data_IF_052509988469
#
_entry.id   IF_052509988469
#
_cell.length_a   1.000
_cell.length_b   1.000
_cell.length_c   1.000
_cell.angle_alpha   90.00
_cell.angle_beta   90.00
_cell.angle_gamma   90.00
#
_symmetry.space_group_name_H-M   'P 1'
#
loop_
_entity.id
_entity.type
_entity.pdbx_description
1 polymer ?
#
# COMPACT_ATOMS: atom_id res chain seq x y z
N UNK A 1 -85.56 -44.18 -37.42
CA UNK A 1 -86.18 -42.82 -36.40
C UNK A 1 -85.33 -41.38 -36.05
N UNK A 2 -85.18 -40.59 -36.80
CA UNK A 2 -85.65 -39.30 -36.17
C UNK A 2 -85.14 -39.02 -34.82
N UNK A 3 -84.79 -37.46 -34.84
CA UNK A 3 -84.78 -35.96 -35.49
C UNK A 3 -84.28 -35.37 -35.11
N UNK A 4 -83.91 -34.32 -36.38
CA UNK A 4 -83.89 -32.96 -36.42
C UNK A 4 -82.92 -32.30 -35.06
N UNK A 5 -81.87 -31.08 -35.39
CA UNK A 5 -81.56 -29.43 -35.54
C UNK A 5 -81.26 -29.37 -33.92
N UNK A 6 -80.45 -28.01 -34.03
CA UNK A 6 -79.71 -26.83 -34.71
C UNK A 6 -78.51 -26.23 -33.98
N UNK A 7 -77.88 -25.61 -35.05
CA UNK A 7 -77.21 -24.72 -35.67
C UNK A 7 -77.23 -23.69 -34.31
N UNK A 8 -75.83 -22.73 -34.23
CA UNK A 8 -74.96 -22.12 -35.13
C UNK A 8 -73.63 -21.42 -34.67
N UNK A 9 -73.13 -21.36 -35.54
CA UNK A 9 -72.28 -20.15 -35.45
C UNK A 9 -70.98 -19.78 -34.43
N UNK A 10 -69.50 -19.51 -35.31
CA UNK A 10 -68.43 -19.42 -34.70
C UNK A 10 -67.99 -17.89 -35.07
N UNK A 11 -67.51 -17.24 -33.92
CA UNK A 11 -66.68 -16.23 -34.26
C UNK A 11 -65.61 -16.23 -33.25
N UNK A 12 -64.24 -15.30 -33.91
CA UNK A 12 -63.07 -15.44 -33.27
C UNK A 12 -63.22 -14.49 -31.90
N UNK A 13 -62.24 -14.83 -30.87
CA UNK A 13 -61.81 -14.06 -30.09
C UNK A 13 -60.38 -14.25 -29.99
N UNK A 14 -59.57 -13.00 -29.95
CA UNK A 14 -57.87 -13.06 -29.74
C UNK A 14 -57.62 -12.98 -28.41
N UNK A 15 -57.10 -14.19 -28.24
CA UNK A 15 -56.04 -13.76 -26.68
C UNK A 15 -54.89 -13.75 -26.78
N UNK A 16 -54.09 -12.71 -26.34
CA UNK A 16 -52.78 -12.21 -26.18
C UNK A 16 -52.12 -13.20 -24.90
N UNK A 17 -51.11 -14.36 -25.31
CA UNK A 17 -50.42 -14.62 -24.22
C UNK A 17 -49.35 -13.96 -24.07
N UNK A 18 -48.53 -13.64 -22.92
CA UNK A 18 -47.74 -13.03 -22.19
C UNK A 18 -46.66 -14.42 -22.20
N UNK A 19 -45.53 -14.54 -23.20
CA UNK A 19 -44.55 -15.44 -22.74
C UNK A 19 -43.39 -14.83 -22.01
N UNK A 20 -43.53 -15.58 -20.92
CA UNK A 20 -42.47 -15.10 -19.98
C UNK A 20 -40.89 -16.14 -20.94
N UNK A 21 -39.89 -15.36 -20.98
CA UNK A 21 -38.78 -16.19 -21.68
C UNK A 21 -37.80 -16.92 -20.00
N UNK A 22 -37.45 -17.79 -21.06
CA UNK A 22 -36.73 -19.18 -20.02
C UNK A 22 -35.33 -17.97 -19.60
N UNK A 23 -35.08 -18.41 -18.30
CA UNK A 23 -33.97 -18.27 -17.25
C UNK A 23 -32.06 -18.76 -18.14
N UNK A 24 -31.77 -17.69 -18.03
CA UNK A 24 -30.51 -17.81 -18.99
C UNK A 24 -30.01 -18.11 -17.59
N UNK A 25 -29.10 -19.34 -17.93
CA UNK A 25 -28.10 -19.77 -16.57
C UNK A 25 -26.90 -18.85 -17.08
N UNK A 26 -26.32 -17.91 -16.34
CA UNK A 26 -25.05 -16.94 -16.16
C UNK A 26 -24.32 -17.93 -15.99
N UNK A 27 -23.09 -18.31 -16.97
CA UNK A 27 -22.17 -18.63 -16.13
C UNK A 27 -21.29 -17.64 -15.84
N UNK A 28 -21.17 -17.07 -15.00
CA UNK A 28 -20.07 -16.09 -14.47
C UNK A 28 -18.98 -17.03 -14.75
N UNK A 29 -18.07 -16.77 -15.85
CA UNK A 29 -16.80 -16.32 -16.38
C UNK A 29 -15.95 -15.45 -15.35
N UNK A 30 -15.44 -16.26 -13.87
CA UNK A 30 -14.47 -15.43 -13.39
C UNK A 30 -13.26 -14.99 -14.49
N UNK A 31 -13.31 -13.33 -14.67
CA UNK A 31 -12.11 -13.12 -15.28
C UNK A 31 -10.91 -13.34 -14.81
N UNK A 32 -10.39 -14.23 -15.78
CA UNK A 32 -8.98 -15.02 -15.68
C UNK A 32 -8.07 -13.08 -15.41
N UNK A 33 -7.21 -13.15 -14.17
CA UNK A 33 -6.75 -12.44 -13.98
C UNK A 33 -5.64 -11.76 -15.24
N UNK A 34 -5.98 -11.35 -16.01
CA UNK A 34 -4.81 -10.27 -17.28
C UNK A 34 -3.65 -10.12 -16.31
N UNK A 35 -2.97 -10.77 -17.07
CA UNK A 35 -1.70 -10.58 -16.51
C UNK A 35 -1.07 -9.22 -16.24
N UNK A 36 -0.28 -8.70 -15.71
CA UNK A 36 -0.06 -7.31 -15.68
C UNK A 36 0.82 -6.84 -16.76
N UNK A 37 0.65 -5.99 -17.53
CA UNK A 37 1.18 -5.58 -18.83
C UNK A 37 2.67 -4.77 -17.75
N UNK A 38 4.19 -5.86 -18.95
CA UNK A 38 4.94 -5.40 -18.51
C UNK A 38 5.62 -3.57 -17.89
N UNK A 39 5.77 -3.46 -17.04
CA UNK A 39 6.22 -1.93 -16.44
C UNK A 39 7.83 -1.41 -16.64
N UNK A 40 8.08 -0.45 -17.01
CA UNK A 40 9.03 0.00 -16.80
C UNK A 40 9.83 0.09 -15.82
N UNK A 41 11.36 -0.07 -15.64
CA UNK A 41 12.24 -0.95 -14.35
C UNK A 41 12.52 -1.77 -14.29
N UNK A 42 11.40 -3.12 -14.31
CA UNK A 42 11.66 -4.08 -14.11
C UNK A 42 12.12 -4.91 -15.51
N UNK A 43 12.68 -6.14 -15.05
CA UNK A 43 13.81 -6.57 -15.56
C UNK A 43 13.40 -8.13 -16.27
N UNK A 44 13.41 -8.59 -17.26
CA UNK A 44 12.52 -9.63 -17.74
C UNK A 44 13.25 -10.97 -18.56
N UNK A 45 12.92 -12.15 -18.06
CA UNK A 45 13.28 -12.72 -19.70
C UNK A 45 12.32 -12.92 -20.49
N UNK A 46 12.64 -12.75 -22.14
CA UNK A 46 11.65 -12.74 -22.74
C UNK A 46 11.78 -13.54 -23.61
N UNK A 47 10.26 -14.41 -23.48
CA UNK A 47 10.30 -16.27 -23.97
C UNK A 47 9.60 -16.15 -25.43
N UNK A 48 10.02 -16.40 -26.34
CA UNK A 48 9.24 -16.85 -27.69
C UNK A 48 8.16 -17.72 -27.12
N UNK A 49 7.07 -17.58 -27.53
CA UNK A 49 5.80 -18.40 -26.94
C UNK A 49 5.88 -20.05 -27.94
N UNK A 50 6.50 -19.64 -29.61
CA UNK A 50 6.59 -20.95 -30.50
C UNK A 50 7.43 -21.75 -29.61
N UNK A 51 8.70 -21.62 -29.29
CA UNK A 51 9.74 -22.50 -28.59
C UNK A 51 10.08 -22.65 -27.44
N UNK A 52 9.20 -21.66 -26.31
CA UNK A 52 9.35 -21.82 -24.84
C UNK A 52 10.99 -21.13 -24.34
N UNK A 53 11.43 -20.69 -25.71
CA UNK A 53 12.92 -20.25 -25.57
C UNK A 53 13.25 -18.98 -25.12
N UNK A 54 14.58 -18.61 -24.46
CA UNK A 54 14.59 -17.13 -24.03
C UNK A 54 15.67 -16.27 -25.37
N UNK A 55 15.20 -14.48 -25.30
CA UNK A 55 16.00 -13.86 -26.09
C UNK A 55 17.16 -14.14 -25.63
N UNK A 56 18.25 -14.49 -26.36
CA UNK A 56 19.45 -14.42 -26.15
C UNK A 56 21.04 -13.45 -26.62
N UNK A 57 21.83 -13.08 -25.70
CA UNK A 57 23.19 -12.48 -26.65
C UNK A 57 24.12 -13.23 -26.69
N UNK A 58 23.99 -13.72 -27.54
CA UNK A 58 25.72 -15.19 -28.13
C UNK A 58 26.38 -14.94 -26.64
N UNK A 59 27.09 -15.95 -26.47
CA UNK A 59 28.44 -16.09 -25.72
C UNK A 59 28.20 -14.87 -24.60
N UNK A 60 27.08 -14.14 -24.19
CA UNK A 60 27.07 -13.21 -23.43
C UNK A 60 28.29 -11.69 -23.84
N UNK A 61 28.08 -12.01 -24.82
CA UNK A 61 29.16 -10.85 -25.84
C UNK A 61 28.14 -9.44 -25.97
N UNK A 62 29.54 -8.55 -25.17
CA UNK A 62 29.49 -7.22 -24.80
C UNK A 62 29.07 -6.37 -25.76
N UNK A 63 29.96 -6.84 -26.86
CA UNK A 63 29.89 -5.47 -28.14
C UNK A 63 28.95 -5.05 -28.97
N UNK A 64 28.88 -4.14 -29.42
CA UNK A 64 28.25 -3.42 -30.18
C UNK A 64 28.20 -4.41 -31.39
N UNK A 65 27.13 -4.47 -32.20
CA UNK A 65 26.58 -5.36 -33.41
C UNK A 65 26.77 -6.89 -33.18
N UNK A 66 26.43 -7.06 -32.17
CA UNK A 66 26.37 -8.31 -31.28
C UNK A 66 24.69 -9.28 -31.92
N UNK A 67 24.58 -9.99 -32.93
CA UNK A 67 23.18 -10.15 -33.30
C UNK A 67 22.78 -11.19 -32.33
N UNK A 68 20.59 -10.94 -31.82
CA UNK A 68 20.35 -11.50 -31.14
C UNK A 68 19.93 -13.03 -31.16
N UNK A 69 19.68 -13.85 -30.83
CA UNK A 69 19.44 -15.01 -31.44
C UNK A 69 18.39 -15.70 -30.09
N UNK A 70 17.37 -16.54 -30.05
CA UNK A 70 16.73 -17.65 -29.41
C UNK A 70 17.63 -18.77 -28.69
N UNK A 71 17.93 -18.96 -27.46
CA UNK A 71 18.20 -20.24 -26.70
C UNK A 71 17.82 -21.12 -25.59
N UNK A 72 18.14 -21.73 -25.36
CA UNK A 72 17.44 -22.62 -23.85
C UNK A 72 17.35 -21.07 -22.42
N UNK A 73 16.38 -21.07 -21.94
CA UNK A 73 16.79 -20.17 -20.80
C UNK A 73 17.27 -20.88 -19.66
N UNK A 74 18.71 -19.83 -19.42
CA UNK A 74 19.71 -20.13 -18.52
C UNK A 74 18.84 -19.02 -17.16
N UNK A 75 18.76 -19.88 -16.34
CA UNK A 75 18.80 -19.59 -14.68
C UNK A 75 19.60 -18.01 -14.37
N UNK A 76 19.19 -17.15 -13.78
CA UNK A 76 20.36 -15.76 -13.12
C UNK A 76 21.37 -15.72 -14.78
N UNK A 77 21.15 -15.94 -15.68
CA UNK A 77 22.14 -15.64 -16.86
C UNK A 77 22.26 -14.32 -17.56
N UNK A 78 22.67 -13.00 -16.97
CA UNK A 78 22.81 -11.99 -17.34
C UNK A 78 22.62 -11.30 -19.00
N UNK A 79 22.96 -12.54 -19.83
CA UNK A 79 22.57 -11.46 -21.31
C UNK A 79 21.41 -12.48 -21.86
N UNK A 80 21.08 -13.41 -20.89
CA UNK A 80 18.92 -12.95 -21.31
C UNK A 80 18.05 -12.69 -20.34
N UNK A 81 18.89 -11.59 -19.95
CA UNK A 81 17.78 -11.06 -18.99
C UNK A 81 17.74 -9.22 -19.27
N UNK A 82 16.61 -8.74 -19.79
CA UNK A 82 16.37 -7.05 -20.59
C UNK A 82 15.75 -6.50 -19.49
N UNK A 83 15.88 -5.27 -19.32
CA UNK A 83 15.15 -4.58 -18.11
C UNK A 83 14.35 -3.31 -19.24
N UNK A 84 13.29 -3.03 -19.05
CA UNK A 84 12.43 -2.24 -19.91
C UNK A 84 12.97 -0.92 -19.42
N UNK A 85 12.98 0.22 -20.03
CA UNK A 85 13.97 1.23 -19.82
C UNK A 85 12.56 2.31 -20.41
N UNK A 86 11.80 3.22 -19.57
CA UNK A 86 11.10 4.25 -20.05
C UNK A 86 11.65 5.18 -21.28
N UNK A 87 10.61 5.07 -21.87
CA UNK A 87 11.30 6.62 -23.32
C UNK A 87 9.62 6.91 -23.67
N UNK A 88 9.54 8.14 -23.25
CA UNK A 88 8.04 8.43 -23.27
C UNK A 88 6.96 7.10 -23.06
N UNK A 89 6.16 7.26 -24.07
CA UNK A 89 5.39 6.11 -23.79
C UNK A 89 5.38 4.60 -24.45
N UNK A 90 7.03 4.66 -24.56
CA UNK A 90 7.57 3.51 -25.44
C UNK A 90 8.73 3.24 -24.78
N UNK A 91 9.66 1.76 -24.92
CA UNK A 91 10.60 1.26 -23.76
C UNK A 91 11.61 1.38 -24.57
N UNK A 92 12.91 1.44 -24.32
CA UNK A 92 14.08 0.68 -24.44
C UNK A 92 14.30 -0.47 -24.30
N UNK A 93 14.73 -1.55 -24.54
CA UNK A 93 14.60 -3.04 -23.94
C UNK A 93 16.45 -3.23 -24.02
N UNK A 94 17.42 -2.66 -22.70
CA UNK A 94 18.36 -3.07 -22.32
C UNK A 94 18.74 -4.03 -21.55
N UNK A 95 19.85 -4.73 -22.48
CA UNK A 95 20.62 -6.25 -22.10
C UNK A 95 21.41 -5.82 -20.38
N UNK A 96 21.17 -6.76 -19.35
CA UNK A 96 21.34 -6.49 -18.15
C UNK A 96 23.07 -6.64 -18.46
N UNK A 97 23.29 -7.21 -19.20
CA UNK A 97 24.88 -8.28 -19.07
C UNK A 97 25.71 -6.90 -19.46
N UNK A 98 25.34 -6.60 -20.91
CA UNK A 98 25.81 -5.45 -21.61
C UNK A 98 25.74 -3.82 -21.53
N UNK A 99 24.63 -4.07 -21.26
CA UNK A 99 24.10 -2.43 -20.51
C UNK A 99 23.47 -2.02 -21.84
N UNK A 100 24.04 -2.58 -23.34
CA UNK A 100 23.29 -2.15 -24.44
C UNK A 100 21.99 -2.55 -24.97
N UNK A 101 21.45 -2.02 -25.76
CA UNK A 101 20.02 -1.65 -26.25
C UNK A 101 19.50 -2.71 -27.25
N UNK A 102 18.60 -3.50 -27.50
CA UNK A 102 17.74 -4.26 -28.58
C UNK A 102 17.49 -3.17 -29.15
N UNK A 103 18.16 -3.30 -30.52
CA UNK A 103 18.90 -2.17 -31.74
C UNK A 103 18.28 -2.89 -33.28
N UNK A 104 17.62 -2.09 -34.39
CA UNK A 104 17.84 -2.65 -35.62
C UNK A 104 18.98 -1.55 -36.60
N UNK A 105 19.58 -2.70 -36.75
CA UNK A 105 20.53 -2.51 -37.82
C UNK A 105 20.45 -0.56 -38.71
N UNK A 106 21.31 -0.05 -38.35
CA UNK A 106 20.97 0.27 -39.87
C UNK A 106 19.67 1.67 -39.55
N UNK A 107 18.34 1.24 -38.65
CA UNK A 107 17.23 1.76 -38.46
C UNK A 107 16.60 1.00 -39.97
N UNK A 108 17.44 0.10 -40.16
CA UNK A 108 16.64 -0.97 -41.87
C UNK A 108 15.30 -0.83 -40.99
N UNK A 109 14.10 -0.77 -42.48
CA UNK A 109 12.99 -1.42 -42.81
C UNK A 109 12.69 -2.77 -43.22
N UNK A 110 13.47 -3.66 -43.62
CA UNK A 110 14.07 -4.57 -44.52
C UNK A 110 12.96 -5.83 -43.45
N UNK A 111 11.81 -6.22 -43.52
CA UNK A 111 11.55 -7.62 -42.94
C UNK A 111 12.62 -8.66 -43.14
N UNK A 112 12.82 -9.30 -41.95
CA UNK A 112 14.28 -10.22 -42.41
C UNK A 112 14.93 -10.01 -41.59
N UNK A 113 14.92 -8.41 -41.05
CA UNK A 113 16.57 -8.06 -40.89
C UNK A 113 16.98 -8.46 -39.58
N UNK A 114 18.06 -9.52 -39.00
CA UNK A 114 18.50 -9.58 -37.85
C UNK A 114 18.74 -8.52 -37.09
N UNK A 115 18.13 -8.73 -35.70
CA UNK A 115 18.29 -7.54 -34.64
C UNK A 115 19.66 -8.04 -34.07
N UNK A 116 20.54 -6.50 -33.18
CA UNK A 116 21.81 -6.69 -32.96
C UNK A 116 21.56 -5.92 -31.22
N UNK A 117 22.66 -6.12 -30.30
CA UNK A 117 22.41 -4.97 -29.23
C UNK A 117 23.37 -3.75 -30.02
N UNK A 118 22.86 -2.61 -29.46
CA UNK A 118 23.80 -1.05 -29.37
C UNK A 118 24.11 -0.44 -28.26
N UNK A 119 25.18 0.63 -28.29
CA UNK A 119 24.79 1.45 -27.11
C UNK A 119 23.41 2.26 -27.57
N UNK A 120 22.83 2.13 -26.23
CA UNK A 120 21.36 2.98 -25.67
C UNK A 120 21.18 4.32 -25.90
N UNK A 121 20.52 5.07 -26.97
CA UNK A 121 20.24 6.01 -27.53
C UNK A 121 18.21 6.44 -26.99
N UNK A 122 18.33 7.01 -26.15
CA UNK A 122 17.01 7.17 -25.99
C UNK A 122 16.16 8.48 -26.63
N UNK A 123 16.95 9.34 -27.84
CA UNK A 123 16.28 9.71 -28.76
C UNK A 123 16.21 9.21 -30.50
N UNK A 124 16.34 7.74 -30.83
CA UNK A 124 16.64 6.77 -31.56
C UNK A 124 15.46 6.31 -31.59
N UNK A 125 14.50 6.36 -32.50
CA UNK A 125 13.27 5.48 -32.85
C UNK A 125 13.71 3.94 -33.13
N UNK A 126 14.63 3.48 -33.55
CA UNK A 126 14.63 2.12 -33.93
C UNK A 126 15.53 1.44 -32.88
N UNK A 127 15.75 2.23 -31.83
CA UNK A 127 15.93 1.46 -30.47
C UNK A 127 14.24 1.93 -29.77
N UNK A 128 13.28 1.86 -29.63
CA UNK A 128 12.58 2.24 -28.99
C UNK A 128 11.16 1.28 -29.82
N UNK A 129 10.49 0.48 -28.75
CA UNK A 129 9.39 -0.67 -28.86
C UNK A 129 8.01 -0.08 -27.82
N UNK A 130 6.89 -0.53 -28.89
CA UNK A 130 5.74 -0.73 -28.36
C UNK A 130 5.96 -2.27 -27.55
N UNK A 131 4.97 -2.37 -26.48
CA UNK A 131 4.97 -3.73 -26.10
C UNK A 131 3.51 -3.54 -26.37
N UNK A 132 2.95 -4.74 -26.95
CA UNK A 132 1.34 -4.64 -27.22
C UNK A 132 0.77 -6.06 -27.05
N UNK A 133 -0.13 -6.31 -26.16
CA UNK A 133 -0.94 -7.18 -25.89
C UNK A 133 -1.32 -7.95 -27.01
N UNK A 134 -1.05 -9.55 -27.20
CA UNK A 134 -1.31 -10.34 -28.42
C UNK A 134 -1.75 -11.30 -28.03
N UNK A 135 -2.05 -11.75 -26.94
CA UNK A 135 -2.96 -13.17 -26.12
C UNK A 135 -3.28 -12.95 -24.92
N UNK A 136 -3.81 -14.33 -24.24
CA UNK A 136 -3.10 -14.17 -22.84
C UNK A 136 -1.60 -14.27 -22.49
N UNK A 137 -1.57 -13.45 -21.86
CA UNK A 137 0.26 -13.52 -21.16
C UNK A 137 1.10 -13.27 -22.19
N UNK A 138 1.15 -12.97 -23.38
CA UNK A 138 1.96 -12.52 -24.40
C UNK A 138 1.86 -11.19 -25.10
N UNK A 139 2.83 -10.94 -25.62
CA UNK A 139 2.82 -9.36 -26.02
C UNK A 139 3.74 -9.33 -27.38
N UNK A 140 3.45 -8.57 -28.55
CA UNK A 140 4.12 -8.27 -29.79
C UNK A 140 5.12 -7.20 -29.35
N UNK A 141 6.46 -7.04 -29.95
CA UNK A 141 7.16 -6.11 -29.38
C UNK A 141 7.43 -5.48 -30.18
N UNK A 142 7.27 -4.34 -30.71
CA UNK A 142 6.87 -3.59 -32.28
C UNK A 142 7.54 -2.14 -32.17
N UNK A 143 9.04 -2.29 -33.31
CA UNK A 143 9.85 -1.29 -33.47
C UNK A 143 8.70 0.25 -33.54
N UNK A 144 9.75 0.96 -32.86
CA UNK A 144 8.54 2.61 -33.22
C UNK A 144 8.94 3.30 -34.32
N UNK A 145 10.41 3.09 -35.05
CA UNK A 145 10.52 3.54 -36.45
C UNK A 145 9.90 3.02 -37.35
N UNK A 146 9.52 1.65 -37.75
CA UNK A 146 8.97 1.21 -38.75
C UNK A 146 7.59 0.41 -38.60
N UNK A 147 7.35 -0.26 -37.63
CA UNK A 147 6.34 -0.64 -37.22
C UNK A 147 6.61 -2.31 -37.25
N UNK A 148 7.60 -2.87 -37.67
CA UNK A 148 7.63 -4.56 -37.61
C UNK A 148 7.82 -4.91 -35.92
N UNK A 149 7.61 -6.20 -36.03
CA UNK A 149 7.90 -6.97 -35.19
C UNK A 149 9.14 -7.78 -34.79
N UNK A 150 9.49 -7.85 -33.47
CA UNK A 150 10.83 -9.09 -32.91
C UNK A 150 9.79 -10.16 -33.15
N UNK A 151 10.51 -10.96 -34.00
CA UNK A 151 10.21 -12.29 -34.27
C UNK A 151 11.40 -13.47 -33.96
N UNK A 152 11.01 -14.88 -33.79
CA UNK A 152 12.04 -15.67 -34.24
C UNK A 152 12.15 -16.33 -35.51
N UNK A 153 13.08 -15.68 -35.78
CA UNK A 153 12.95 -16.41 -37.38
C UNK A 153 12.74 -17.65 -38.09
N UNK A 154 11.40 -17.77 -38.96
CA UNK A 154 10.90 -19.19 -39.62
C UNK A 154 10.24 -19.80 -38.63
N UNK A 155 9.90 -19.46 -37.56
CA UNK A 155 9.29 -19.97 -36.21
C UNK A 155 10.39 -21.25 -35.66
N UNK A 156 11.73 -21.44 -35.54
CA UNK A 156 11.92 -22.03 -35.53
C UNK A 156 12.35 -22.69 -33.70
N UNK A 157 12.21 -23.89 -33.32
CA UNK A 157 12.57 -24.56 -32.28
C UNK A 157 14.52 -25.01 -31.70
N UNK A 158 15.15 -24.35 -32.31
CA UNK A 158 16.41 -24.58 -32.80
C UNK A 158 17.36 -23.46 -31.82
N UNK A 159 17.77 -23.92 -31.00
CA UNK A 159 18.64 -23.01 -30.09
C UNK A 159 20.15 -22.38 -31.10
N UNK A 160 20.21 -21.00 -31.09
CA UNK A 160 21.12 -20.45 -32.28
C UNK A 160 20.21 -19.73 -33.26
N UNK A 161 19.04 -19.91 -33.25
CA UNK A 161 17.88 -19.61 -34.37
C UNK A 161 18.15 -17.38 -34.02
N UNK A 162 17.98 -17.12 -35.37
CA UNK A 162 18.03 -15.65 -35.35
C UNK A 162 16.92 -15.12 -34.63
N UNK A 163 16.89 -13.58 -33.91
CA UNK A 163 16.14 -13.28 -33.55
C UNK A 163 16.11 -11.57 -34.52
N UNK A 164 14.57 -11.57 -35.43
CA UNK A 164 14.41 -10.74 -36.70
C UNK A 164 13.68 -9.58 -36.46
N UNK A 165 13.22 -8.73 -37.45
CA UNK A 165 12.21 -7.95 -37.33
C UNK A 165 10.92 -8.48 -38.56
N UNK A 166 9.90 -8.33 -38.41
CA UNK A 166 8.72 -8.66 -39.69
C UNK A 166 7.80 -8.33 -39.44
N UNK A 167 7.10 -8.37 -40.53
CA UNK A 167 5.59 -7.91 -40.58
C UNK A 167 4.93 -8.71 -38.95
N UNK A 168 4.16 -7.68 -38.39
CA UNK A 168 3.33 -7.86 -37.04
C UNK A 168 2.24 -8.74 -37.70
N UNK A 169 2.17 -10.33 -36.98
CA UNK A 169 1.04 -11.22 -36.81
C UNK A 169 0.96 -12.10 -36.26
N UNK A 170 -0.46 -12.32 -36.00
CA UNK A 170 -0.66 -13.30 -34.69
C UNK A 170 -0.30 -14.71 -34.39
N UNK A 171 0.84 -14.91 -34.91
CA UNK A 171 1.98 -16.23 -35.09
C UNK A 171 2.31 -16.33 -33.37
N UNK A 172 2.66 -17.45 -33.19
CA UNK A 172 3.25 -17.51 -32.05
C UNK A 172 5.00 -17.29 -32.10
N UNK A 173 6.17 -17.50 -33.10
CA UNK A 173 7.07 -16.82 -33.07
C UNK A 173 7.41 -15.49 -32.93
N UNK A 174 6.11 -14.32 -32.96
CA UNK A 174 6.26 -13.26 -32.83
C UNK A 174 5.59 -13.11 -31.31
N UNK A 175 5.44 -14.08 -30.94
CA UNK A 175 4.80 -13.70 -29.64
C UNK A 175 5.75 -13.70 -28.46
N UNK A 176 5.64 -13.06 -27.25
CA UNK A 176 6.75 -12.82 -26.56
C UNK A 176 5.77 -12.97 -25.33
N UNK A 177 6.12 -13.94 -24.36
CA UNK A 177 6.01 -13.58 -22.80
C UNK A 177 7.01 -13.60 -21.93
N UNK A 178 6.88 -11.96 -21.16
CA UNK A 178 8.02 -11.30 -20.31
C UNK A 178 7.37 -11.82 -18.73
N UNK A 179 8.45 -13.26 -18.78
CA UNK A 179 9.02 -13.78 -17.62
C UNK A 179 9.59 -12.41 -16.44
N UNK A 180 9.53 -11.77 -15.71
CA UNK A 180 10.31 -11.06 -15.03
C UNK A 180 11.18 -11.92 -14.45
N UNK A 181 12.27 -11.47 -14.09
CA UNK A 181 13.55 -12.23 -13.76
C UNK A 181 13.44 -11.59 -12.38
N UNK A 182 13.37 -11.84 -11.32
CA UNK A 182 13.75 -10.84 -9.91
C UNK A 182 15.32 -10.95 -10.05
N UNK A 183 15.81 -10.07 -9.87
CA UNK A 183 16.94 -9.47 -10.22
C UNK A 183 17.51 -9.99 -9.42
N UNK A 184 19.12 -10.07 -9.13
CA UNK A 184 20.02 -10.10 -7.69
C UNK A 184 19.14 -9.19 -6.57
N UNK A 185 17.57 -8.71 -6.86
CA UNK A 185 16.59 -8.86 -5.86
C UNK A 185 15.96 -10.06 -6.18
N UNK A 186 15.52 -10.68 -5.66
CA UNK A 186 14.10 -10.98 -5.12
C UNK A 186 14.53 -9.91 -4.15
N UNK A 187 12.60 -9.25 -4.01
CA UNK A 187 12.75 -9.02 -2.67
C UNK A 187 13.42 -9.98 -1.45
N UNK A 188 14.32 -9.54 -1.09
CA UNK A 188 14.52 -10.06 0.42
C UNK A 188 12.90 -10.74 0.44
N UNK A 189 12.47 -11.87 0.65
CA UNK A 189 11.37 -12.24 0.76
C UNK A 189 11.63 -11.90 2.05
N UNK A 190 11.30 -10.44 2.69
CA UNK A 190 11.60 -9.88 4.18
C UNK A 190 10.37 -10.67 5.17
N UNK A 191 10.18 -12.21 5.18
CA UNK A 191 9.41 -12.79 5.44
C UNK A 191 9.99 -13.00 6.85
N UNK A 192 9.26 -12.70 7.98
CA UNK A 192 9.19 -12.66 9.31
C UNK A 192 9.12 -13.92 9.52
N UNK A 193 9.29 -15.01 10.43
CA UNK A 193 8.36 -15.88 11.23
C UNK A 193 9.33 -16.58 12.02
N UNK A 194 8.47 -16.43 13.73
CA UNK A 194 9.53 -17.04 14.77
C UNK A 194 9.51 -18.40 14.49
N UNK A 195 8.85 -18.90 14.01
CA UNK A 195 9.18 -20.69 13.72
C UNK A 195 10.17 -20.98 12.77
N UNK A 196 11.03 -19.63 12.14
CA UNK A 196 12.47 -20.13 11.03
C UNK A 196 11.68 -20.38 10.11
N UNK A 197 10.12 -20.62 9.68
CA UNK A 197 9.87 -20.67 8.15
C UNK A 197 10.32 -19.56 7.20
N UNK A 198 10.24 -18.34 7.89
CA UNK A 198 10.74 -17.22 7.07
C UNK A 198 12.17 -17.48 6.88
N UNK A 199 12.61 -15.76 6.49
CA UNK A 199 14.32 -15.82 6.15
C UNK A 199 14.83 -15.26 7.61
N UNK A 200 13.94 -14.25 8.14
CA UNK A 200 14.11 -13.70 9.11
C UNK A 200 13.64 -14.51 10.37
N UNK A 201 13.97 -14.88 11.56
CA UNK A 201 13.24 -15.31 12.79
C UNK A 201 12.49 -13.57 13.50
N UNK A 202 13.03 -12.62 13.30
CA UNK A 202 12.79 -11.76 14.31
C UNK A 202 12.27 -10.24 12.82
N UNK A 203 11.42 -9.27 13.66
CA UNK A 203 11.39 -8.27 12.56
C UNK A 203 12.48 -7.43 12.33
N UNK A 204 13.02 -6.84 13.82
CA UNK A 204 14.76 -6.02 13.88
C UNK A 204 15.47 -6.70 12.58
N UNK A 205 15.58 -7.61 12.89
CA UNK A 205 16.60 -8.54 11.68
C UNK A 205 16.50 -8.08 9.93
N UNK A 206 14.77 -8.21 9.85
CA UNK A 206 14.27 -8.00 8.43
C UNK A 206 14.59 -6.73 8.06
N UNK A 207 14.32 -5.47 8.96
CA UNK A 207 14.91 -4.60 9.03
C UNK A 207 16.65 -4.17 8.70
N UNK A 208 17.11 -4.58 9.78
CA UNK A 208 18.75 -4.09 9.60
C UNK A 208 19.02 -4.46 8.32
N UNK A 209 18.53 -6.01 7.59
CA UNK A 209 18.95 -6.29 6.17
C UNK A 209 18.23 -5.40 5.07
N UNK A 210 17.48 -4.66 5.31
CA UNK A 210 17.14 -3.20 4.31
C UNK A 210 18.47 -2.21 3.87
N UNK A 211 18.57 -2.19 3.11
CA UNK A 211 19.81 -1.02 2.72
C UNK A 211 19.33 0.27 3.28
N UNK A 212 20.44 1.00 3.85
CA UNK A 212 20.48 2.06 3.95
C UNK A 212 20.24 2.60 3.16
N UNK A 213 19.95 3.91 3.19
CA UNK A 213 19.17 5.12 1.74
C UNK A 213 18.25 4.43 0.80
N UNK A 214 17.72 3.42 1.11
CA UNK A 214 17.15 2.99 0.26
C UNK A 214 15.79 3.92 -0.65
N UNK A 215 15.66 4.21 -1.82
CA UNK A 215 14.83 4.71 -2.38
C UNK A 215 13.35 4.18 -3.17
N UNK A 216 13.21 2.62 -2.71
CA UNK A 216 12.35 2.08 -3.03
C UNK A 216 11.36 1.34 -2.23
N UNK A 217 10.12 1.23 -2.10
CA UNK A 217 9.49 0.74 -1.10
C UNK A 217 9.72 -0.63 -0.63
N UNK A 218 10.29 -1.34 0.22
CA UNK A 218 10.70 -2.65 1.00
C UNK A 218 9.45 -3.02 1.95
N UNK A 219 9.14 -4.55 1.27
CA UNK A 219 7.91 -4.93 2.28
C UNK A 219 8.42 -5.70 3.15
N UNK A 220 8.47 -5.70 4.27
CA UNK A 220 8.55 -7.26 5.47
C UNK A 220 7.27 -8.12 5.91
N UNK A 221 7.11 -9.18 5.36
CA UNK A 221 6.07 -9.66 5.25
C UNK A 221 6.11 -10.32 7.11
N UNK A 222 5.21 -10.42 7.94
CA UNK A 222 5.33 -11.32 9.35
C UNK A 222 4.32 -11.89 9.69
N UNK A 223 4.62 -13.32 9.41
CA UNK A 223 3.74 -14.44 9.53
C UNK A 223 2.71 -14.42 10.89
N UNK A 224 2.19 -14.71 11.23
CA UNK A 224 1.43 -14.97 12.50
C UNK A 224 1.90 -15.37 13.49
N UNK A 225 2.10 -14.97 14.72
CA UNK A 225 2.58 -15.15 15.63
C UNK A 225 2.85 -13.77 16.84
N UNK A 226 3.06 -13.92 18.29
CA UNK A 226 3.51 -12.83 18.94
C UNK A 226 5.37 -12.82 19.21
N UNK A 227 6.00 -11.68 18.23
CA UNK A 227 7.01 -11.04 18.75
C UNK A 227 7.19 -10.31 19.77
N UNK A 228 8.21 -10.79 21.05
CA UNK A 228 8.34 -9.93 21.61
C UNK A 228 9.88 -9.32 21.51
N UNK A 229 10.05 -8.27 20.65
CA UNK A 229 10.81 -7.38 20.68
C UNK A 229 11.32 -5.96 20.82
N UNK A 230 11.88 -5.33 20.33
CA UNK A 230 11.77 -3.90 20.63
C UNK A 230 12.19 -3.51 18.63
N UNK A 231 11.13 -2.81 18.19
CA UNK A 231 11.57 -2.47 17.04
C UNK A 231 11.75 -1.22 16.62
N UNK A 232 12.89 -1.21 16.16
CA UNK A 232 13.53 0.46 15.35
C UNK A 232 13.92 0.62 14.06
N UNK A 233 13.02 1.11 13.05
CA UNK A 233 12.95 1.76 11.92
C UNK A 233 13.81 2.95 11.90
N UNK A 234 15.08 3.26 11.71
CA UNK A 234 16.13 3.58 11.72
C UNK A 234 15.70 5.07 10.71
N UNK A 235 16.07 6.24 10.85
CA UNK A 235 15.63 7.46 10.16
C UNK A 235 16.86 7.39 8.52
N UNK A 236 17.64 6.25 8.43
CA UNK A 236 18.33 6.46 7.20
C UNK A 236 17.86 5.13 6.69
N UNK A 237 16.72 4.44 6.92
CA UNK A 237 16.35 3.57 6.23
C UNK A 237 14.14 3.93 5.92
N UNK A 238 14.35 4.73 4.99
CA UNK A 238 13.14 5.16 4.24
C UNK A 238 12.20 3.82 3.49
N UNK A 239 10.67 4.25 2.93
CA UNK A 239 10.05 3.38 2.54
C UNK A 239 10.36 2.08 2.83
N UNK A 240 9.97 1.83 4.43
CA UNK A 240 9.71 0.34 4.86
C UNK A 240 8.43 -0.04 5.01
N UNK A 241 7.79 -1.03 4.50
CA UNK A 241 6.47 -1.32 5.25
C UNK A 241 6.35 -2.91 5.65
N UNK A 242 5.85 -2.84 7.02
CA UNK A 242 5.61 -3.99 7.80
C UNK A 242 4.36 -4.18 7.50
N UNK A 243 4.41 -5.18 7.35
CA UNK A 243 2.66 -6.09 6.80
C UNK A 243 2.25 -7.55 7.41
N UNK A 244 1.75 -7.70 8.63
CA UNK A 244 1.36 -8.57 8.82
C UNK A 244 0.44 -9.54 8.30
N UNK A 245 0.35 -10.74 7.77
CA UNK A 245 0.14 -12.00 7.07
C UNK A 245 -0.51 -12.81 7.17
N UNK A 246 -1.18 -12.69 8.73
CA UNK A 246 -2.58 -12.99 8.76
C UNK A 246 -3.70 -12.76 8.51
N UNK A 247 -5.10 -13.27 8.99
CA UNK A 247 -6.46 -13.01 7.89
C UNK A 247 -6.71 -11.63 8.95
N UNK A 248 -6.58 -11.34 10.15
CA UNK A 248 -6.85 -10.65 11.01
C UNK A 248 -5.71 -9.50 11.86
N UNK A 249 -5.51 -8.35 11.73
CA UNK A 249 -4.62 -7.68 12.83
C UNK A 249 -3.90 -8.28 14.03
N UNK A 250 -4.80 -8.99 14.98
CA UNK A 250 -4.73 -9.84 16.17
C UNK A 250 -3.95 -11.07 15.71
N UNK A 251 -3.47 -11.29 14.55
CA UNK A 251 -2.64 -12.45 14.28
C UNK A 251 -1.28 -12.36 14.59
N UNK A 252 -1.05 -11.35 14.28
CA UNK A 252 0.88 -10.50 14.42
C UNK A 252 1.07 -9.71 15.58
N UNK A 253 1.56 -9.99 16.44
CA UNK A 253 1.60 -9.16 17.57
C UNK A 253 3.13 -8.94 17.99
N UNK A 254 3.58 -7.78 17.44
CA UNK A 254 4.77 -7.34 17.86
C UNK A 254 4.76 -6.29 19.67
N UNK A 255 5.72 -6.83 20.90
CA UNK A 255 5.24 -6.55 21.93
C UNK A 255 6.32 -6.43 22.84
N UNK A 256 6.30 -5.56 23.75
CA UNK A 256 7.43 -5.62 25.22
C UNK A 256 6.66 -4.56 26.37
N UNK A 257 7.61 -4.35 27.25
CA UNK A 257 7.30 -4.32 28.26
C UNK A 257 7.65 -2.84 28.90
N UNK A 258 8.77 -2.00 28.21
CA UNK A 258 9.38 -1.38 28.53
C UNK A 258 8.63 -0.19 29.07
N UNK A 259 8.86 0.45 30.63
CA UNK A 259 7.98 1.48 30.83
C UNK A 259 9.41 2.66 31.22
N UNK A 260 8.51 3.97 31.80
CA UNK A 260 9.16 5.24 32.43
C UNK A 260 10.08 4.71 33.71
N UNK A 261 8.98 4.31 34.43
CA UNK A 261 9.47 3.54 35.93
C UNK A 261 10.61 2.08 36.08
N UNK A 262 10.26 1.55 34.79
CA UNK A 262 11.73 0.91 34.36
C UNK A 262 13.15 1.78 34.31
N UNK A 263 12.86 3.03 34.14
CA UNK A 263 14.22 3.89 33.94
C UNK A 263 14.75 3.81 32.59
N UNK A 264 13.39 3.70 31.36
CA UNK A 264 13.76 3.82 30.07
C UNK A 264 13.53 5.49 29.76
N UNK A 265 12.31 6.18 30.65
CA UNK A 265 12.05 7.34 29.66
C UNK A 265 10.47 7.20 28.97
N UNK A 266 9.76 8.14 29.20
CA UNK A 266 8.42 7.25 28.27
C UNK A 266 9.05 7.46 26.90
N UNK A 267 9.18 8.12 26.23
CA UNK A 267 10.12 7.78 24.51
C UNK A 267 10.68 6.64 24.54
N UNK A 268 11.60 6.62 25.79
CA UNK A 268 12.59 5.08 24.93
C UNK A 268 11.78 3.76 25.68
N UNK A 269 10.17 3.89 26.08
CA UNK A 269 9.79 2.85 26.55
C UNK A 269 9.02 2.06 25.27
N UNK A 270 9.17 2.79 24.01
CA UNK A 270 8.33 2.06 22.96
C UNK A 270 8.60 0.84 22.26
N UNK A 271 7.72 0.49 21.96
CA UNK A 271 7.70 -1.20 21.49
C UNK A 271 8.36 -1.36 20.34
N UNK A 272 7.60 0.06 19.29
CA UNK A 272 8.21 0.56 17.89
C UNK A 272 8.83 1.63 18.14
N UNK A 273 9.79 1.89 17.38
CA UNK A 273 10.41 2.89 16.94
C UNK A 273 10.35 3.23 15.69
N UNK A 274 9.38 4.56 15.18
CA UNK A 274 9.68 4.64 13.74
C UNK A 274 10.48 5.92 13.26
N UNK A 275 11.05 5.85 13.50
CA UNK A 275 12.47 7.14 12.76
C UNK A 275 12.21 7.66 11.29
N UNK A 276 12.22 6.40 10.36
CA UNK A 276 12.45 5.98 8.81
C UNK A 276 11.37 6.85 8.38
N UNK A 277 11.52 7.87 7.61
CA UNK A 277 10.06 8.39 6.33
C UNK A 277 9.22 7.56 5.46
N UNK A 278 8.43 8.28 5.37
CA UNK A 278 7.77 7.04 4.54
C UNK A 278 7.37 5.44 4.52
N UNK A 279 7.33 5.67 5.91
CA UNK A 279 7.04 4.29 7.19
C UNK A 279 5.43 3.80 6.97
N UNK A 280 5.57 2.45 6.75
CA UNK A 280 4.25 2.03 6.94
C UNK A 280 4.15 0.46 7.69
N UNK A 281 3.06 0.76 8.00
CA UNK A 281 2.83 -0.66 8.68
C UNK A 281 0.88 -1.23 8.65
N UNK A 282 0.51 -2.08 8.40
CA UNK A 282 -0.21 -2.88 7.95
C UNK A 282 -0.94 -4.51 8.81
N UNK A 283 -2.10 -4.29 8.54
CA UNK A 283 -2.64 -6.03 9.63
C UNK A 283 -1.80 -6.28 10.38
N UNK A 284 -1.69 -5.47 11.77
CA UNK A 284 -0.62 -5.89 12.71
C UNK A 284 -1.05 -5.27 13.92
N UNK A 285 -0.75 -6.02 14.85
CA UNK A 285 -0.61 -5.25 16.35
C UNK A 285 0.90 -4.99 16.68
N UNK A 286 0.99 -3.62 17.42
CA UNK A 286 1.58 -3.56 18.32
C UNK A 286 1.38 -2.74 19.55
N UNK A 287 2.09 -3.98 20.42
CA UNK A 287 1.72 -3.14 22.07
C UNK A 287 2.64 -3.34 23.08
N UNK A 288 2.34 -2.12 23.93
CA UNK A 288 3.30 -2.36 25.12
C UNK A 288 2.40 -3.01 26.40
N UNK A 289 2.95 -4.05 26.84
CA UNK A 289 1.93 -5.02 27.87
C UNK A 289 2.65 -4.80 29.22
N UNK A 290 3.02 -3.61 29.68
CA UNK A 290 3.37 -3.36 31.15
C UNK A 290 2.28 -2.88 31.92
N UNK A 291 1.28 -2.31 31.52
CA UNK A 291 0.07 -2.44 32.12
C UNK A 291 0.35 -0.94 32.76
N UNK A 292 -0.78 -0.76 33.94
CA UNK A 292 -1.11 0.72 34.57
C UNK A 292 -0.52 0.60 35.73
N UNK A 293 0.33 2.01 35.98
CA UNK A 293 1.11 2.89 36.94
C UNK A 293 2.62 3.42 36.59
N UNK A 294 2.75 3.38 35.35
CA UNK A 294 3.58 4.20 34.06
C UNK A 294 3.59 4.29 33.27
N UNK A 295 3.72 5.42 32.64
CA UNK A 295 4.06 5.90 31.25
C UNK A 295 4.99 4.31 30.14
N UNK A 296 4.28 3.84 29.05
CA UNK A 296 4.64 2.74 28.56
C UNK A 296 4.07 2.76 27.18
N UNK A 297 4.81 3.40 26.10
CA UNK A 297 4.53 3.37 25.08
C UNK A 297 4.69 2.24 23.88
N UNK A 298 3.67 2.11 23.52
CA UNK A 298 3.30 0.65 22.16
C UNK A 298 4.40 1.31 21.13
N UNK A 299 3.81 2.70 20.20
CA UNK A 299 4.41 3.25 18.99
C UNK A 299 5.23 4.32 19.06
N UNK A 300 6.31 4.49 19.19
CA UNK A 300 6.79 5.84 18.87
C UNK A 300 6.88 6.70 17.60
N UNK A 301 6.24 7.45 16.88
CA UNK A 301 6.04 7.95 15.86
C UNK A 301 6.66 9.71 15.64
N UNK A 302 8.02 8.87 14.93
CA UNK A 302 9.18 9.88 14.62
C UNK A 302 9.46 10.48 14.16
N UNK A 303 8.59 10.24 12.28
CA UNK A 303 9.21 10.62 10.93
C UNK A 303 7.84 11.20 10.61
N UNK A 304 8.17 11.58 9.09
CA UNK A 304 7.29 11.94 8.38
C UNK A 304 6.56 11.16 7.34
N UNK A 305 5.39 11.36 7.00
CA UNK A 305 4.65 10.90 5.94
C UNK A 305 4.61 9.19 6.08
N UNK A 306 4.16 8.55 7.24
CA UNK A 306 4.10 7.54 8.18
C UNK A 306 2.35 6.91 8.09
N UNK A 307 2.15 5.84 7.40
CA UNK A 307 1.15 5.14 7.52
C UNK A 307 0.65 3.67 7.92
N UNK A 308 -0.39 4.39 8.36
CA UNK A 308 -0.89 2.74 9.29
C UNK A 308 -2.53 2.23 9.12
N UNK A 309 -2.64 1.60 8.15
CA UNK A 309 -3.29 1.03 7.74
C UNK A 309 -4.17 -0.97 8.20
N UNK A 310 -5.20 -0.44 9.05
CA UNK A 310 -5.23 -1.39 9.74
C UNK A 310 -4.51 -1.99 11.21
N UNK A 311 -4.17 -1.24 11.80
CA UNK A 311 -2.96 -1.32 12.77
C UNK A 311 -4.15 -1.25 13.94
N UNK A 312 -3.76 -2.37 15.30
CA UNK A 312 -3.79 -2.08 16.28
C UNK A 312 -2.67 -1.72 17.53
N UNK A 313 -2.78 -0.25 18.30
CA UNK A 313 -2.21 0.06 19.00
C UNK A 313 -2.78 0.14 20.50
N UNK A 314 -1.88 -1.08 21.04
CA UNK A 314 -2.44 -1.83 22.33
C UNK A 314 -1.43 -1.50 23.68
N UNK A 315 -1.78 -0.80 24.88
CA UNK A 315 -1.22 -0.15 26.08
C UNK A 315 -2.05 0.19 27.32
N UNK A 316 -1.35 1.22 27.74
CA UNK A 316 -2.35 1.42 29.10
C UNK A 316 -2.14 3.35 28.81
N UNK A 317 -0.95 3.68 29.78
CA UNK A 317 -0.62 4.90 29.70
C UNK A 317 0.54 5.15 28.41
N UNK A 318 -0.04 6.45 27.98
CA UNK A 318 1.10 6.50 26.81
C UNK A 318 0.90 5.89 25.94
N UNK A 319 0.23 5.16 25.55
CA UNK A 319 0.30 3.83 24.15
C UNK A 319 1.09 4.53 22.84
N UNK A 320 0.27 5.47 22.36
CA UNK A 320 0.95 5.93 20.42
C UNK A 320 1.70 7.60 21.44
N UNK A 321 2.55 7.42 20.87
CA UNK A 321 3.54 8.70 20.90
C UNK A 321 3.71 9.13 19.62
N UNK A 322 2.75 10.40 19.13
CA UNK A 322 2.56 11.14 17.98
C UNK A 322 3.82 12.25 18.42
N UNK A 323 5.01 11.63 18.35
CA UNK A 323 6.71 12.94 18.27
C UNK A 323 6.26 13.91 17.85
N UNK A 324 6.03 13.49 16.27
CA UNK A 324 6.75 14.48 15.09
C UNK A 324 6.57 14.03 13.74
N UNK A 325 6.49 15.24 12.78
CA UNK A 325 6.06 14.43 11.36
C UNK A 325 4.92 14.39 11.07
N UNK A 326 4.40 14.06 10.07
CA UNK A 326 2.98 13.70 10.34
C UNK A 326 2.55 12.32 9.83
N UNK A 327 1.43 11.85 10.37
CA UNK A 327 1.40 10.53 10.35
C UNK A 327 -0.53 10.44 9.90
N UNK A 328 -1.12 8.93 9.39
CA UNK A 328 -2.11 8.86 9.00
C UNK A 328 -2.61 7.66 8.98
N UNK A 329 -3.44 7.03 10.43
CA UNK A 329 -3.62 6.13 11.09
C UNK A 329 -5.57 5.39 10.27
N UNK A 330 -5.65 4.92 9.70
CA UNK A 330 -6.87 4.50 8.94
C UNK A 330 -7.09 2.97 9.25
N UNK A 331 -8.15 3.21 9.71
CA UNK A 331 -8.85 1.92 10.27
C UNK A 331 -8.03 1.46 11.29
N UNK A 332 -8.35 0.08 11.81
CA UNK A 332 -7.45 -0.36 13.04
C UNK A 332 -8.33 0.06 14.42
N UNK A 333 -7.57 0.06 15.22
CA UNK A 333 -8.05 0.33 16.48
C UNK A 333 -6.52 0.55 17.94
N UNK A 334 -7.28 1.48 18.47
CA UNK A 334 -6.00 2.01 19.47
C UNK A 334 -6.61 1.92 20.93
N UNK A 335 -5.90 1.60 21.85
CA UNK A 335 -6.55 1.30 23.54
C UNK A 335 -5.61 2.30 24.21
N UNK A 336 -5.99 2.86 25.23
CA UNK A 336 -5.26 2.97 26.51
C UNK A 336 -6.03 3.72 27.58
N UNK A 337 -5.36 4.36 28.72
CA UNK A 337 -5.73 4.82 30.29
C UNK A 337 -5.47 6.40 30.29
N UNK A 338 -4.54 6.57 29.92
CA UNK A 338 -4.15 7.89 30.31
C UNK A 338 -3.56 8.33 29.27
N UNK A 339 -3.58 9.93 28.56
CA UNK A 339 -2.74 10.43 27.47
C UNK A 339 -2.71 9.03 26.26
N UNK A 340 -3.02 8.06 26.13
CA UNK A 340 -2.83 7.34 25.30
C UNK A 340 -2.26 7.61 23.58
N UNK A 341 -3.06 8.71 23.25
CA UNK A 341 -2.35 9.04 21.88
C UNK A 341 -1.89 10.82 22.26
N UNK A 342 -0.66 10.93 22.24
CA UNK A 342 0.18 11.63 22.61
C UNK A 342 0.87 12.55 22.29
N UNK A 343 1.64 13.71 22.49
CA UNK A 343 2.56 14.11 21.33
C UNK A 343 2.67 15.56 20.34
N UNK A 344 3.62 15.85 19.65
CA UNK A 344 3.60 17.35 18.95
C UNK A 344 3.53 17.19 17.71
N UNK A 345 3.42 15.83 16.68
CA UNK A 345 3.17 15.60 15.35
C UNK A 345 1.65 15.92 15.40
N UNK A 346 1.65 15.91 13.81
CA UNK A 346 0.56 15.99 13.14
C UNK A 346 0.24 14.81 12.86
N UNK A 347 -1.31 14.34 13.42
CA UNK A 347 -1.63 12.69 13.41
C UNK A 347 -3.49 13.09 12.90
N UNK A 348 -3.71 12.13 11.91
CA UNK A 348 -5.02 12.06 11.41
C UNK A 348 -5.60 10.57 10.85
N UNK A 349 -6.51 9.90 12.41
CA UNK A 349 -6.90 9.20 12.78
C UNK A 349 -8.53 8.97 11.70
N UNK A 350 -8.51 8.09 10.93
CA UNK A 350 -9.44 8.13 9.98
C UNK A 350 -9.83 6.58 10.46
N UNK A 351 -11.42 6.40 10.81
CA UNK A 351 -12.66 5.69 10.77
C UNK A 351 -11.69 4.25 11.91
N UNK A 352 -10.89 5.15 12.52
CA UNK A 352 -10.12 3.83 14.00
C UNK A 352 -10.96 3.71 14.89
N UNK A 353 -10.51 2.94 15.68
CA UNK A 353 -11.65 2.48 16.78
C UNK A 353 -10.89 3.01 17.95
N UNK A 354 -11.21 3.57 19.07
CA UNK A 354 -10.36 4.09 20.14
C UNK A 354 -11.82 3.64 21.64
N UNK A 355 -10.31 3.33 22.16
CA UNK A 355 -11.42 2.95 23.57
C UNK A 355 -10.56 2.54 24.40
N UNK A 356 -11.33 3.79 25.42
CA UNK A 356 -11.05 3.71 26.94
C UNK A 356 -10.74 2.25 27.87
N UNK A 357 -9.42 2.01 28.39
CA UNK A 357 -10.14 0.73 28.72
C UNK A 357 -10.18 0.60 30.47
N UNK A 358 -9.59 1.90 30.91
CA UNK A 358 -9.91 2.11 32.20
C UNK A 358 -11.12 2.13 32.92
N UNK A 359 -11.58 1.85 33.78
CA UNK A 359 -13.23 2.37 34.44
C UNK A 359 -13.27 3.35 35.25
N UNK A 360 -12.20 3.68 35.67
CA UNK A 360 -12.13 5.15 36.23
C UNK A 360 -11.86 6.01 34.89
N UNK A 361 -11.76 6.02 34.00
CA UNK A 361 -11.61 7.22 32.91
C UNK A 361 -9.81 7.53 32.67
N UNK A 362 -10.12 8.22 31.91
CA UNK A 362 -8.79 9.19 31.67
C UNK A 362 -8.96 9.84 30.42
N UNK A 363 -8.07 11.58 30.03
CA UNK A 363 -8.27 11.58 28.75
C UNK A 363 -7.82 10.65 27.72
N UNK A 364 -8.27 10.79 26.43
CA UNK A 364 -7.74 9.97 24.94
C UNK A 364 -6.84 10.23 24.88
N UNK A 365 -6.46 12.06 24.84
CA UNK A 365 -5.91 12.57 23.83
C UNK A 365 -4.85 13.74 24.71
N UNK A 366 -3.07 13.82 24.68
CA UNK A 366 -2.42 14.66 25.52
C UNK A 366 -1.53 15.06 23.96
N UNK A 367 -1.96 16.50 23.24
CA UNK A 367 -1.32 17.11 22.23
C UNK A 367 -0.22 18.15 23.35
N UNK A 368 0.81 18.39 22.21
CA UNK A 368 2.02 19.52 22.84
C UNK A 368 2.01 20.39 21.21
N UNK A 369 1.07 20.42 20.64
CA UNK A 369 1.29 21.13 19.39
C UNK A 369 1.85 21.99 18.74
N UNK A 370 2.89 22.28 18.27
CA UNK A 370 3.56 24.01 18.11
C UNK A 370 2.54 25.13 17.65
N UNK A 371 2.99 26.06 18.01
CA UNK A 371 1.84 27.51 17.84
C UNK A 371 1.54 27.55 16.12
N UNK A 372 3.07 27.50 15.65
CA UNK A 372 3.66 27.48 14.09
C UNK A 372 2.93 26.32 13.37
N UNK A 373 2.50 25.38 14.12
CA UNK A 373 1.69 24.26 13.57
C UNK A 373 0.26 24.51 13.28
N UNK A 374 -0.74 24.59 12.06
CA UNK A 374 -1.82 24.73 12.42
C UNK A 374 -2.77 23.51 12.84
N UNK A 375 -1.93 22.24 12.53
CA UNK A 375 -2.42 20.92 12.64
C UNK A 375 -1.31 19.61 13.51
N UNK A 376 -2.36 19.59 14.59
CA UNK A 376 -2.20 18.56 15.90
C UNK A 376 -2.95 17.26 15.69
N UNK A 377 -3.84 17.07 15.99
CA UNK A 377 -4.30 15.45 15.97
C UNK A 377 -5.75 15.60 15.71
N UNK A 378 -6.01 15.08 14.62
CA UNK A 378 -7.62 14.89 13.94
C UNK A 378 -7.93 13.64 14.06
N UNK A 379 -9.18 13.21 15.02
CA UNK A 379 -10.07 12.08 14.70
C UNK A 379 -10.73 12.41 14.37
N UNK A 380 -11.16 11.64 12.40
CA UNK A 380 -11.81 12.04 11.58
C UNK A 380 -12.81 10.57 11.33
N UNK A 381 -14.00 10.49 11.23
CA UNK A 381 -15.16 9.30 11.58
C UNK A 381 -14.17 8.30 12.34
N UNK A 382 -14.32 8.59 13.74
CA UNK A 382 -13.71 7.94 14.72
C UNK A 382 -14.49 6.98 15.40
N UNK A 383 -14.59 5.92 16.05
CA UNK A 383 -15.82 5.35 17.32
C UNK A 383 -14.93 5.23 18.34
N UNK A 384 -15.52 5.79 19.10
CA UNK A 384 -14.88 5.93 20.77
C UNK A 384 -16.17 5.49 21.81
N UNK A 385 -15.56 5.00 22.08
CA UNK A 385 -15.69 4.02 23.42
C UNK A 385 -15.29 3.44 24.20
N UNK A 386 -15.74 3.01 25.37
CA UNK A 386 -14.74 2.58 26.85
C UNK A 386 -15.40 1.68 27.50
N UNK A 387 -15.06 1.35 29.07
CA UNK A 387 -15.07 -0.30 29.53
C UNK A 387 -16.09 0.71 30.73
N UNK A 388 -16.43 2.13 30.75
CA UNK A 388 -17.40 2.86 31.82
C UNK A 388 -18.02 3.88 31.15
N UNK A 389 -19.56 4.35 31.41
CA UNK A 389 -20.01 5.37 31.27
C UNK A 389 -19.46 6.80 31.80
N UNK A 390 -19.41 8.20 31.58
CA UNK A 390 -19.20 9.65 31.81
C UNK A 390 -17.45 9.21 32.56
N UNK A 391 -16.59 8.96 32.04
CA UNK A 391 -15.64 8.89 32.77
C UNK A 391 -14.61 9.33 31.84
N UNK A 392 -14.60 9.06 30.61
CA UNK A 392 -13.65 9.70 29.53
C UNK A 392 -13.59 11.12 29.18
N UNK A 393 -12.47 11.88 29.14
CA UNK A 393 -12.10 13.19 28.60
C UNK A 393 -11.61 12.89 27.07
N UNK A 394 -11.77 13.58 26.13
CA UNK A 394 -11.35 14.06 24.69
C UNK A 394 -10.05 14.30 24.83
N UNK A 395 -9.61 15.50 25.63
CA UNK A 395 -8.19 15.42 25.74
C UNK A 395 -7.89 16.43 26.77
N UNK A 396 -6.08 16.56 27.13
CA UNK A 396 -5.93 17.66 27.75
C UNK A 396 -4.79 18.40 27.43
N UNK A 397 -3.91 19.94 27.66
CA UNK A 397 -3.44 20.34 26.54
C UNK A 397 -1.86 20.30 27.28
N UNK A 398 -1.04 19.04 26.85
CA UNK A 398 0.41 19.13 27.38
C UNK A 398 1.14 20.39 26.97
N UNK A 399 1.30 21.09 25.87
CA UNK A 399 1.48 22.14 25.25
C UNK A 399 0.34 23.41 25.05
N UNK A 400 1.25 24.65 25.46
CA UNK A 400 -0.08 25.68 25.72
C UNK A 400 -0.99 25.96 24.09
N UNK A 401 -0.22 25.17 22.99
CA UNK A 401 -1.10 25.37 21.34
C UNK A 401 -1.49 23.82 21.60
N UNK A 402 -1.89 23.24 22.37
CA UNK A 402 -2.53 21.59 21.91
C UNK A 402 -3.52 21.92 20.86
N UNK A 403 -3.52 20.93 20.20
CA UNK A 403 -4.51 21.09 18.50
C UNK A 403 -4.94 19.44 18.57
N UNK A 404 -6.48 19.70 18.76
CA UNK A 404 -7.02 18.44 19.11
C UNK A 404 -8.31 18.27 18.21
N UNK A 405 -8.92 17.84 17.12
CA UNK A 405 -10.01 17.85 16.49
C UNK A 405 -11.25 16.72 16.72
N UNK A 406 -12.22 16.29 17.26
CA UNK A 406 -12.76 15.47 16.74
C UNK A 406 -14.25 15.62 15.69
N UNK A 407 -13.96 14.86 14.44
CA UNK A 407 -14.96 15.62 13.99
C UNK A 407 -15.99 14.11 13.05
N UNK A 408 -16.91 14.11 13.16
CA UNK A 408 -18.20 13.15 12.22
C UNK A 408 -17.81 11.96 12.93
N UNK A 409 -17.23 11.85 14.34
CA UNK A 409 -17.19 10.49 14.93
C UNK A 409 -18.26 10.07 15.60
N UNK A 410 -18.53 9.04 15.90
CA UNK A 410 -18.72 8.64 16.92
C UNK A 410 -18.78 8.30 18.65
N UNK A 411 -18.78 8.92 19.27
CA UNK A 411 -18.72 9.17 20.86
C UNK A 411 -19.79 8.85 21.32
N UNK A 412 -19.32 7.86 22.16
CA UNK A 412 -20.53 6.53 22.91
C UNK A 412 -20.91 7.21 24.62
N UNK A 413 -21.12 6.48 25.16
CA UNK A 413 -21.56 6.90 26.62
C UNK A 413 -20.24 6.86 27.68
N UNK A 414 -19.35 6.75 27.30
CA UNK A 414 -18.14 6.16 27.92
C UNK A 414 -16.94 8.05 28.15
N UNK A 415 -17.85 9.65 27.31
CA UNK A 415 -17.33 10.51 27.49
C UNK A 415 -18.16 11.02 28.59
N UNK A 416 -17.00 11.99 29.35
CA UNK A 416 -17.56 12.65 30.15
C UNK A 416 -18.47 14.04 29.38
N UNK A 417 -19.44 14.27 29.67
CA UNK A 417 -20.79 15.21 28.91
C UNK A 417 -20.39 16.62 29.31
N UNK A 418 -20.47 16.63 30.66
CA UNK A 418 -20.17 17.94 31.22
C UNK A 418 -18.94 18.37 31.36
N UNK A 419 -17.63 18.09 31.04
CA UNK A 419 -16.49 18.34 31.26
C UNK A 419 -15.73 17.58 30.44
N UNK A 420 -15.51 17.11 28.82
CA UNK A 420 -14.96 16.16 28.31
C UNK A 420 -13.60 16.63 27.66
N UNK A 421 -12.91 18.32 28.40
CA UNK A 421 -11.35 19.05 27.94
C UNK A 421 -11.19 19.14 29.60
N UNK A 422 -10.01 18.72 30.09
CA UNK A 422 -9.26 18.84 31.53
C UNK A 422 -8.18 19.24 31.58
N UNK A 423 -7.82 20.41 32.27
CA UNK A 423 -6.72 20.90 32.07
C UNK A 423 -5.09 19.72 31.90
N UNK A 424 -4.03 20.24 31.79
CA UNK A 424 -2.76 19.82 32.46
C UNK A 424 -1.57 20.80 32.99
N UNK A 425 -1.83 20.33 34.09
CA UNK A 425 -0.38 21.05 34.99
C UNK A 425 -0.95 22.67 34.93
N UNK A 426 -0.28 23.32 34.53
CA UNK A 426 -0.40 24.79 33.77
C UNK A 426 -1.29 25.33 32.68
N UNK A 427 -1.06 24.17 31.47
CA UNK A 427 -1.75 24.35 30.37
C UNK A 427 -3.56 24.35 30.47
N UNK A 428 -4.48 25.47 30.08
CA UNK A 428 -5.61 25.61 30.50
C UNK A 428 -6.28 24.88 29.09
N UNK A 429 -7.32 23.97 28.93
CA UNK A 429 -8.08 23.00 27.98
C UNK A 429 -8.68 24.65 27.04
N UNK A 430 -9.05 25.50 28.16
CA UNK A 430 -9.89 26.66 27.41
C UNK A 430 -8.66 27.75 26.44
N UNK A 431 -7.16 27.94 26.54
CA UNK A 431 -6.49 28.23 25.84
C UNK A 431 -6.27 27.46 24.61
N UNK A 432 -6.80 26.19 25.07
CA UNK A 432 -5.87 25.04 23.69
C UNK A 432 -6.86 25.28 22.61
N UNK A 433 -6.39 24.75 21.05
CA UNK A 433 -7.32 24.37 19.92
C UNK A 433 -8.24 23.34 19.91
N UNK A 434 -9.05 23.44 21.06
CA UNK A 434 -9.66 22.23 21.48
C UNK A 434 -11.62 22.15 20.69
N UNK A 435 -11.24 21.44 19.70
CA UNK A 435 -12.85 21.63 19.11
C UNK A 435 -13.51 20.03 18.28
N UNK A 436 -14.62 20.61 18.27
CA UNK A 436 -15.43 19.21 17.52
C UNK A 436 -16.32 19.28 17.26
N UNK A 437 -17.08 18.88 15.73
CA UNK A 437 -17.84 19.18 14.55
C UNK A 437 -18.82 17.82 14.08
N UNK A 438 -19.85 17.95 14.39
CA UNK A 438 -20.82 17.03 13.65
C UNK A 438 -20.59 15.59 14.45
N UNK A 439 -20.14 15.72 15.67
CA UNK A 439 -19.79 14.23 16.28
C UNK A 439 -21.41 13.98 16.90
N UNK A 440 -21.28 12.67 16.75
CA UNK A 440 -22.82 11.77 17.28
C UNK A 440 -22.71 11.14 18.88
N UNK A 441 -23.51 10.38 18.83
CA UNK A 441 -23.83 8.97 20.10
C UNK A 441 -24.53 10.12 21.39
N UNK A 442 -24.14 9.53 22.42
CA UNK A 442 -24.85 9.75 24.06
C UNK A 442 -23.74 10.63 24.29
N UNK A 443 -22.06 10.22 24.05
CA UNK A 443 -21.12 11.02 24.63
C UNK A 443 -21.31 12.60 23.68
N UNK A 444 -21.52 12.96 22.59
CA UNK A 444 -21.64 14.12 21.51
C UNK A 444 -22.76 15.24 22.33
N UNK A 445 -22.86 15.37 23.78
CA UNK A 445 -23.70 16.35 23.71
C UNK A 445 -23.16 17.99 23.51
N UNK A 446 -23.83 19.12 23.67
CA UNK A 446 -23.90 20.12 23.50
C UNK A 446 -23.64 20.78 24.88
N UNK A 447 -22.85 21.87 24.89
CA UNK A 447 -22.28 22.75 26.02
C UNK A 447 -21.22 23.69 26.32
N UNK A 448 -20.80 24.53 26.60
CA UNK A 448 -20.29 25.75 26.94
C UNK A 448 -18.60 25.12 27.21
N UNK A 449 -18.43 24.33 27.34
CA UNK A 449 -17.35 23.15 27.79
C UNK A 449 -16.80 22.43 26.19
N UNK A 450 -17.96 22.64 25.21
CA UNK A 450 -17.59 22.02 24.26
C UNK A 450 -17.48 22.66 23.08
N UNK A 451 -16.38 23.46 22.93
CA UNK A 451 -16.43 24.17 21.60
C UNK A 451 -16.29 23.42 20.16
N UNK A 452 -17.12 24.50 18.94
CA UNK A 452 -17.81 23.64 18.04
C UNK A 452 -17.11 24.42 16.77
N UNK A 453 -16.71 23.49 15.70
CA UNK A 453 -16.46 24.44 14.40
C UNK A 453 -17.69 24.68 14.20
N UNK A 454 -17.75 25.53 13.44
CA UNK A 454 -18.08 26.28 11.88
C UNK A 454 -18.33 24.83 10.89
N UNK A 455 -19.49 25.35 10.09
CA UNK A 455 -19.11 24.48 8.58
C UNK A 455 -17.84 24.94 7.73
N UNK A 456 -17.87 26.37 7.75
CA UNK A 456 -16.78 27.09 7.03
C UNK A 456 -15.56 27.07 7.49
N UNK A 457 -15.25 26.78 9.09
CA UNK A 457 -14.16 26.55 9.47
C UNK A 457 -13.65 24.65 9.32
N UNK A 458 -14.84 23.60 9.22
CA UNK A 458 -14.37 22.42 8.55
C UNK A 458 -14.24 21.99 7.76
N UNK A 459 -14.30 23.48 6.64
CA UNK A 459 -13.98 22.95 5.28
C UNK A 459 -12.41 23.11 4.85
N UNK A 460 -11.41 23.62 6.52
CA UNK A 460 -10.15 24.01 6.46
C UNK A 460 -9.78 22.35 6.91
N UNK A 461 -10.41 22.12 7.68
CA UNK A 461 -9.82 20.88 8.81
C UNK A 461 -10.22 19.22 8.45
N UNK A 462 -9.77 19.23 7.16
CA UNK A 462 -10.06 17.45 6.48
C UNK A 462 -8.99 16.86 6.30
N UNK A 463 -8.73 15.56 6.67
CA UNK A 463 -7.41 14.43 6.13
C UNK A 463 -6.41 15.05 5.66
N UNK A 464 -6.65 15.56 3.90
CA UNK A 464 -6.27 16.08 3.12
C UNK A 464 -5.39 17.33 3.21
N UNK A 465 -6.17 17.88 4.68
CA UNK A 465 -5.82 19.63 4.58
C UNK A 465 -4.39 19.47 5.49
N UNK A 466 -4.63 18.39 6.60
CA UNK A 466 -3.78 17.94 7.88
C UNK A 466 -2.75 17.49 7.07
N UNK A 467 -2.76 16.57 6.39
CA UNK A 467 -1.68 15.93 5.85
C UNK A 467 -0.53 16.21 4.38
N UNK A 468 -1.65 17.08 3.83
CA UNK A 468 -0.92 18.13 2.90
C UNK A 468 0.60 18.32 3.20
N UNK A 469 0.78 19.11 4.00
CA UNK A 469 2.37 20.10 4.56
C UNK A 469 2.40 21.01 3.00
N UNK A 470 3.93 20.83 2.99
CA UNK A 470 4.53 21.81 1.65
C UNK A 470 4.64 21.18 0.58
N UNK A 471 4.46 19.90 0.69
CA UNK A 471 4.92 19.06 -0.39
C UNK A 471 3.40 18.23 -1.01
N UNK A 472 2.46 18.63 -0.67
CA UNK A 472 0.84 18.30 -1.22
C UNK A 472 0.60 16.92 -0.86
N UNK A 473 1.32 15.91 0.19
CA UNK A 473 1.11 14.55 0.37
C UNK A 473 -0.42 14.22 0.96
N UNK A 474 -0.52 12.87 0.00
CA UNK A 474 -1.71 12.61 0.10
C UNK A 474 -1.96 10.84 -0.15
N UNK A 475 -2.13 10.69 1.27
CA UNK A 475 -2.32 9.25 1.65
C UNK A 475 -3.72 9.09 1.22
N UNK A 476 -4.95 9.89 1.23
CA UNK A 476 -5.73 9.54 1.48
C UNK A 476 -6.65 9.00 0.71
N UNK A 477 -6.51 9.58 -0.88
CA UNK A 477 -6.72 8.93 -2.03
C UNK A 477 -7.41 9.55 -2.80
#
# INVERSE_FOLDING_TARGET
MAERKARKRALLGVAAALVVPAGLVGWSIIPSNAAAAPAAGNTYQLIVKKSGKCLDVPAASTANGALLQQWGCTANAAWQRFQLVASGSNFLIKNVNSGKCIDVPAASATSGTPLQQWGCAGSQTNQQWKVVASGAGTFQIINVANGLCISDQGASTANGASIIQETCTANSNKQWSFTPVSGTSTPASFTVAADGTGKYKTVQAAIDAVAANNTTRQTITIKPGTYREIVTVPSNKPYITLRGGGDTNDDVVIVNNRSNAGGYGTSGSATLFANGREFNAANLTIANDYGEGSQAVAANLNADRLVFDDVRFLGAQDTLLVNSGRSYVKGGYVEGTVDFIFGGGTAVFNGTKIYQKRTSGGPISAARTDAANPYGFLFYKTTVTGAANNVTQLGRPWGPNAQVLFRESSLSATIRTAQPWTDMSSNSWRNARFLEYKNTGSGATANSNRPQLSDSQAANHTPQRYLAGTDNWNPVG
#
